data_IF_404859076055
#
_entry.id   IF_404859076055
#
_cell.length_a   1.000
_cell.length_b   1.000
_cell.length_c   1.000
_cell.angle_alpha   90.00
_cell.angle_beta   90.00
_cell.angle_gamma   90.00
#
_symmetry.space_group_name_H-M   'P 1'
#
loop_
_entity.id
_entity.type
_entity.pdbx_description
1 polymer ?
#
# COMPACT_ATOMS: atom_id res chain seq x y z
N UNK A 1 -30.16 19.73 4.08
CA UNK A 1 -29.13 20.78 2.75
C UNK A 1 -27.63 20.26 3.00
N UNK A 2 -26.92 19.74 1.61
CA UNK A 2 -26.14 18.58 1.54
C UNK A 2 -24.73 19.24 2.18
N UNK A 3 -23.99 18.17 3.13
CA UNK A 3 -22.92 18.29 4.01
C UNK A 3 -22.09 18.35 2.81
N UNK A 4 -20.97 19.79 2.76
CA UNK A 4 -20.06 20.16 2.14
C UNK A 4 -19.17 19.22 2.88
N UNK A 5 -18.21 18.19 3.22
CA UNK A 5 -17.41 18.03 3.76
C UNK A 5 -16.34 17.83 2.96
N UNK A 6 -15.39 18.68 2.92
CA UNK A 6 -14.36 18.31 2.01
C UNK A 6 -13.48 16.41 2.12
N UNK A 7 -14.26 15.76 1.79
CA UNK A 7 -13.68 14.54 1.36
C UNK A 7 -12.39 14.75 0.34
N UNK A 8 -11.13 14.99 0.75
CA UNK A 8 -10.27 15.44 0.22
C UNK A 8 -10.01 13.71 -0.18
N UNK A 9 -9.34 14.00 -1.63
CA UNK A 9 -9.61 12.44 -2.45
C UNK A 9 -8.66 11.98 -1.74
N UNK A 10 -8.29 11.01 -0.67
CA UNK A 10 -7.58 9.89 -0.35
C UNK A 10 -6.83 8.69 -1.09
N UNK A 11 -7.75 9.19 -2.67
CA UNK A 11 -7.62 7.83 -4.01
C UNK A 11 -5.86 8.55 -4.16
N UNK A 12 -5.31 7.29 -4.15
CA UNK A 12 -4.02 7.52 -4.94
C UNK A 12 -3.86 6.65 -5.93
N UNK A 13 -3.11 6.88 -6.72
CA UNK A 13 -2.75 5.83 -8.37
C UNK A 13 -1.74 5.34 -7.96
N UNK A 14 -1.70 3.57 -8.27
CA UNK A 14 -0.64 3.34 -7.80
C UNK A 14 0.27 3.08 -8.56
N UNK A 15 1.28 3.36 -9.58
CA UNK A 15 1.93 2.26 -10.71
C UNK A 15 2.10 0.79 -10.48
N UNK A 16 1.94 0.03 -10.80
CA UNK A 16 2.70 -0.89 -10.78
C UNK A 16 3.03 -1.74 -12.24
N UNK A 17 3.54 -2.72 -12.18
CA UNK A 17 3.92 -3.58 -13.35
C UNK A 17 2.82 -4.45 -13.66
N UNK A 18 2.29 -4.28 -15.19
CA UNK A 18 0.95 -5.04 -14.83
C UNK A 18 0.96 -6.54 -14.83
N UNK A 19 2.07 -7.17 -14.97
CA UNK A 19 2.25 -8.79 -13.99
C UNK A 19 1.68 -8.82 -12.80
N UNK A 20 2.37 -7.98 -12.09
CA UNK A 20 2.22 -7.68 -10.97
C UNK A 20 1.20 -7.25 -9.91
N UNK A 21 0.09 -6.74 -11.18
CA UNK A 21 -0.88 -5.59 -10.83
C UNK A 21 -2.06 -6.88 -9.70
N UNK A 22 -2.28 -7.34 -10.26
CA UNK A 22 -3.24 -8.96 -9.35
C UNK A 22 -2.78 -9.29 -7.89
N UNK A 23 -1.31 -9.44 -7.82
CA UNK A 23 -0.77 -9.75 -6.64
C UNK A 23 -0.94 -8.75 -5.98
N UNK A 24 -0.85 -7.47 -6.12
CA UNK A 24 -0.59 -6.05 -5.42
C UNK A 24 -2.34 -6.07 -4.58
N UNK A 25 -3.10 -6.10 -6.06
CA UNK A 25 -4.65 -6.00 -5.76
C UNK A 25 -4.84 -6.85 -4.59
N UNK A 26 -4.50 -8.42 -4.76
CA UNK A 26 -4.95 -9.04 -3.78
C UNK A 26 -4.56 -9.05 -2.41
N UNK A 27 -3.55 -8.56 -2.41
CA UNK A 27 -2.44 -8.41 -1.00
C UNK A 27 -3.01 -6.70 -0.17
N UNK A 28 -3.62 -6.00 -0.96
CA UNK A 28 -3.99 -5.00 -0.20
C UNK A 28 -5.59 -4.97 -0.35
N UNK A 29 -6.36 -6.27 -0.50
CA UNK A 29 -7.50 -6.57 -0.02
C UNK A 29 -7.60 -7.75 0.81
N UNK A 30 -6.31 -8.23 1.17
CA UNK A 30 -6.00 -9.38 2.29
C UNK A 30 -5.68 -8.19 3.66
N UNK A 31 -5.17 -6.82 3.53
CA UNK A 31 -4.94 -6.04 4.17
C UNK A 31 -5.68 -5.22 4.81
N UNK A 32 -7.49 -5.51 4.28
CA UNK A 32 -8.19 -4.29 4.14
C UNK A 32 -8.09 -3.13 3.89
N UNK A 33 -7.39 -2.62 3.17
CA UNK A 33 -6.93 -1.46 2.22
C UNK A 33 -8.03 -1.00 1.32
N UNK A 34 -8.58 -0.31 0.98
CA UNK A 34 -9.69 0.12 0.03
C UNK A 34 -8.82 0.25 -1.65
N UNK A 35 -8.90 -0.93 -2.09
CA UNK A 35 -7.99 -0.54 -3.40
C UNK A 35 -9.20 -1.49 -4.69
N UNK A 36 -9.32 -0.12 -5.86
CA UNK A 36 -9.83 -0.74 -7.16
C UNK A 36 -9.43 -1.24 -8.06
N UNK A 37 -9.16 -2.32 -8.84
CA UNK A 37 -8.61 -2.74 -10.27
C UNK A 37 -9.45 -2.99 -11.32
N UNK A 38 -9.52 -1.83 -12.35
CA UNK A 38 -10.40 -2.23 -13.85
C UNK A 38 -9.48 -2.23 -14.46
N UNK A 39 -10.15 -2.99 -15.65
CA UNK A 39 -9.74 -3.43 -16.74
C UNK A 39 -8.96 -2.37 -17.59
N UNK A 40 -7.41 -2.49 -17.79
CA UNK A 40 -6.60 -1.32 -18.89
C UNK A 40 -6.73 -0.12 -18.05
N UNK A 41 -6.99 -0.31 -16.54
CA UNK A 41 -6.87 0.62 -15.37
C UNK A 41 -6.13 0.61 -14.66
N UNK A 42 -5.06 1.78 -13.86
CA UNK A 42 -4.32 1.60 -12.76
C UNK A 42 -4.94 1.06 -11.69
N UNK A 43 -3.92 0.75 -10.91
CA UNK A 43 -4.51 -0.05 -9.28
C UNK A 43 -4.51 1.98 -8.92
N UNK A 44 -5.93 1.68 -8.17
CA UNK A 44 -6.61 2.96 -7.01
C UNK A 44 -6.47 1.96 -5.73
N UNK A 45 -5.79 3.52 -4.58
CA UNK A 45 -5.69 3.22 -3.36
C UNK A 45 -5.96 3.89 -2.40
N UNK A 46 -6.84 3.66 -1.25
CA UNK A 46 -7.48 4.90 -0.79
C UNK A 46 -6.54 4.85 0.67
N UNK A 47 -5.62 5.73 0.98
CA UNK A 47 -5.15 5.61 2.02
C UNK A 47 -5.39 6.61 3.39
N UNK A 48 -6.04 5.95 4.40
CA UNK A 48 -6.81 6.36 5.21
C UNK A 48 -6.10 6.93 6.58
N UNK A 49 -4.80 6.40 6.18
CA UNK A 49 -4.14 6.22 7.96
C UNK A 49 -2.29 6.35 7.40
N UNK A 50 -1.42 6.60 8.26
CA UNK A 50 -0.28 6.38 7.98
C UNK A 50 -0.13 4.87 7.82
N UNK A 51 -0.99 4.33 8.76
CA UNK A 51 -0.39 2.73 8.80
C UNK A 51 -0.69 2.17 7.33
N UNK A 52 -2.08 2.37 6.97
CA UNK A 52 -2.18 1.99 5.15
C UNK A 52 -1.49 2.37 4.49
N UNK A 53 -0.50 3.66 4.49
CA UNK A 53 0.64 4.35 3.83
C UNK A 53 1.88 3.15 4.09
N UNK A 54 2.72 2.84 5.09
CA UNK A 54 3.07 2.08 5.64
C UNK A 54 3.38 0.73 4.67
N UNK A 55 2.21 0.23 5.34
CA UNK A 55 1.81 -1.36 4.51
C UNK A 55 1.88 -0.97 2.80
N UNK A 56 0.98 -0.23 2.14
CA UNK A 56 1.07 -0.51 0.91
C UNK A 56 2.42 -0.31 0.40
N UNK A 57 3.41 0.63 0.84
CA UNK A 57 4.91 0.68 0.80
C UNK A 57 5.66 -0.63 0.94
N UNK A 58 5.63 -1.27 1.93
CA UNK A 58 6.05 -2.84 2.59
C UNK A 58 5.35 -3.58 1.19
N UNK A 59 4.08 -3.70 0.86
CA UNK A 59 3.86 -4.28 -0.50
C UNK A 59 4.35 -4.22 -1.58
N UNK A 60 4.56 -2.98 -2.07
CA UNK A 60 5.12 -2.59 -3.59
C UNK A 60 6.66 -3.00 -3.53
N UNK A 61 7.30 -3.11 -2.27
CA UNK A 61 8.67 -3.00 -2.02
C UNK A 61 8.70 -4.73 -2.19
N UNK A 62 7.99 -5.50 -2.05
CA UNK A 62 8.20 -6.74 -2.22
C UNK A 62 8.13 -7.31 -3.99
N UNK A 63 7.55 -6.51 -4.72
CA UNK A 63 7.80 -6.77 -6.17
C UNK A 63 8.85 -5.92 -7.12
N UNK A 64 9.21 -4.61 -5.78
CA UNK A 64 10.16 -3.92 -6.68
C UNK A 64 11.57 -4.04 -6.38
N UNK A 65 11.91 -4.68 -5.20
CA UNK A 65 13.27 -4.92 -4.40
C UNK A 65 13.46 -6.67 -4.25
N UNK A 66 15.05 -6.42 -4.33
CA UNK A 66 15.21 -8.17 -4.46
C UNK A 66 14.52 -8.52 -2.84
N UNK A 67 14.45 -9.94 -2.51
CA UNK A 67 14.01 -10.23 -1.11
C UNK A 67 15.14 -10.27 -0.30
N UNK A 68 16.65 -9.84 -0.32
CA UNK A 68 16.98 -9.68 0.95
C UNK A 68 16.54 -8.23 1.25
N UNK A 69 16.58 -7.17 0.47
CA UNK A 69 16.94 -5.92 0.75
C UNK A 69 15.08 -5.67 1.79
N UNK A 70 14.15 -6.47 1.11
CA UNK A 70 12.84 -6.57 1.44
C UNK A 70 12.90 -7.07 3.14
N UNK A 71 13.59 -8.15 3.08
CA UNK A 71 13.76 -8.74 4.51
C UNK A 71 15.00 -7.87 5.47
N UNK A 72 15.71 -7.54 5.16
CA UNK A 72 16.55 -6.51 5.79
C UNK A 72 15.67 -5.35 5.94
N UNK A 73 14.77 -4.71 5.23
CA UNK A 73 13.68 -3.87 5.40
C UNK A 73 12.65 -3.84 6.83
N UNK A 74 12.01 -4.81 6.88
CA UNK A 74 11.44 -5.74 7.61
C UNK A 74 11.79 -5.75 9.15
N UNK A 75 12.91 -5.63 8.79
CA UNK A 75 13.97 -6.05 9.89
C UNK A 75 14.37 -4.93 10.63
N UNK A 76 14.65 -3.69 10.03
CA UNK A 76 14.75 -2.70 10.37
C UNK A 76 13.71 -2.25 11.19
N UNK A 77 12.25 -2.23 10.68
CA UNK A 77 11.13 -2.00 11.01
C UNK A 77 10.79 -2.50 12.37
N UNK A 78 10.84 -3.94 12.64
CA UNK A 78 10.60 -4.31 13.67
C UNK A 78 11.97 -4.07 14.94
N UNK A 79 13.16 -3.91 14.60
CA UNK A 79 14.22 -3.49 15.28
C UNK A 79 13.38 -1.77 16.21
N UNK A 80 13.16 -1.17 15.36
CA UNK A 80 13.04 0.17 15.89
C UNK A 80 11.61 0.36 15.91
N UNK A 81 10.66 -0.54 16.52
CA UNK A 81 9.68 -0.61 17.15
C UNK A 81 10.44 -1.76 18.72
N UNK A 82 11.40 -2.09 18.65
CA UNK A 82 11.65 -2.34 19.96
C UNK A 82 12.86 -1.87 20.58
N UNK A 83 13.59 -0.55 20.14
CA UNK A 83 14.71 0.30 20.44
C UNK A 83 13.52 1.63 21.11
N UNK A 84 12.18 1.42 21.53
CA UNK A 84 11.24 2.44 22.49
C UNK A 84 11.55 1.96 23.85
N UNK A 85 13.00 1.41 24.26
CA UNK A 85 12.98 1.80 26.05
C UNK A 85 14.27 1.52 26.40
#
# INVERSE_FOLDING_TARGET
MKSSSSEKERKHIVEVHWADRWQVYQRLQELNIPCWCETNQPLRVEIGSPVAAIQLWSVMQRFTVSRQDMIWTLENCWQSRYQQF
#
